data_IF_960625989548
#
_entry.id   IF_960625989548
#
_cell.length_a   1.000
_cell.length_b   1.000
_cell.length_c   1.000
_cell.angle_alpha   90.00
_cell.angle_beta   90.00
_cell.angle_gamma   90.00
#
_symmetry.space_group_name_H-M   'P 1'
#
loop_
_entity.id
_entity.type
_entity.pdbx_description
1 polymer ?
#
# COMPACT_ATOMS: atom_id res chain seq x y z
N UNK A 1 14.04 -21.54 4.41
CA UNK A 1 13.85 -19.76 3.65
C UNK A 1 13.27 -19.77 2.55
N UNK A 2 12.61 -20.62 1.61
CA UNK A 2 12.04 -20.97 -0.03
C UNK A 2 11.02 -19.82 0.20
N UNK A 3 10.03 -19.71 0.74
CA UNK A 3 8.55 -19.14 0.54
C UNK A 3 8.87 -17.24 -0.07
N UNK A 4 9.73 -16.42 0.53
CA UNK A 4 9.94 -15.28 0.52
C UNK A 4 10.56 -14.74 -0.67
N UNK A 5 11.50 -16.25 -1.39
CA UNK A 5 12.32 -15.52 -2.48
C UNK A 5 10.84 -16.13 -3.91
N UNK A 6 9.90 -16.28 -3.59
CA UNK A 6 8.63 -16.69 -5.02
C UNK A 6 8.57 -15.58 -5.46
N UNK A 7 8.47 -15.74 -6.82
CA UNK A 7 8.46 -14.24 -7.84
C UNK A 7 6.45 -14.03 -7.34
N UNK A 8 5.71 -14.49 -6.78
CA UNK A 8 4.56 -13.86 -6.52
C UNK A 8 4.62 -12.88 -4.88
N UNK A 9 5.57 -13.22 -3.77
CA UNK A 9 6.03 -12.84 -3.08
C UNK A 9 6.25 -11.15 -2.94
N UNK A 10 7.80 -11.55 -4.42
CA UNK A 10 8.19 -10.24 -5.36
C UNK A 10 6.92 -9.09 -5.83
N UNK A 11 5.87 -10.00 -6.23
CA UNK A 11 4.90 -9.47 -7.32
C UNK A 11 4.02 -8.63 -6.29
N UNK A 12 4.21 -9.68 -4.91
CA UNK A 12 3.37 -8.54 -3.77
C UNK A 12 3.68 -7.66 -3.16
N UNK A 13 4.74 -7.56 -3.33
CA UNK A 13 4.99 -6.07 -2.63
C UNK A 13 5.54 -4.93 -3.80
N UNK A 14 5.84 -5.63 -5.00
CA UNK A 14 5.84 -4.26 -5.92
C UNK A 14 4.17 -3.60 -6.19
N UNK A 15 2.87 -4.69 -6.26
CA UNK A 15 1.75 -4.16 -6.45
C UNK A 15 1.39 -3.45 -5.14
N UNK A 16 1.86 -3.76 -4.10
CA UNK A 16 1.79 -2.54 -2.80
C UNK A 16 2.32 -0.98 -3.35
N UNK A 17 3.71 -1.65 -3.66
CA UNK A 17 4.17 -0.25 -3.50
C UNK A 17 3.55 0.63 -4.59
N UNK A 18 3.49 0.42 -5.80
CA UNK A 18 2.70 0.67 -6.82
C UNK A 18 1.30 1.46 -6.89
N UNK A 19 0.23 0.34 -5.89
CA UNK A 19 -1.03 0.81 -5.86
C UNK A 19 -1.00 1.89 -4.49
N UNK A 20 0.30 2.36 -3.77
CA UNK A 20 0.24 3.49 -2.78
C UNK A 20 0.16 4.75 -3.64
N UNK A 21 0.94 4.58 -4.72
CA UNK A 21 0.97 5.73 -5.25
C UNK A 21 0.08 6.07 -6.39
N UNK A 22 -0.92 5.08 -6.32
CA UNK A 22 -2.02 5.46 -7.75
C UNK A 22 -3.30 5.55 -6.64
N UNK A 23 -3.64 5.16 -5.38
CA UNK A 23 -4.68 4.90 -4.51
C UNK A 23 -5.23 6.66 -4.24
N UNK A 24 -5.89 7.41 -4.00
CA UNK A 24 -5.53 8.59 -3.10
C UNK A 24 -5.55 8.18 -1.38
N UNK A 25 -5.39 9.44 -1.14
CA UNK A 25 -5.52 9.18 0.07
C UNK A 25 -6.50 9.64 0.93
N UNK A 26 -7.20 8.92 2.04
CA UNK A 26 -7.62 9.28 2.89
C UNK A 26 -6.95 10.31 3.94
N UNK A 27 -7.79 11.65 3.62
CA UNK A 27 -7.41 13.18 4.51
C UNK A 27 -7.95 13.11 5.85
N UNK A 28 -7.75 12.97 6.95
CA UNK A 28 -8.58 13.34 8.37
C UNK A 28 -7.69 14.99 8.84
N UNK A 29 -8.38 15.45 9.05
CA UNK A 29 -8.07 16.55 9.59
C UNK A 29 -8.33 16.83 11.16
N UNK A 30 -7.26 16.83 11.78
CA UNK A 30 -6.97 17.17 13.47
C UNK A 30 -6.48 18.22 14.09
N UNK A 31 -7.11 19.31 13.96
CA UNK A 31 -6.62 20.77 14.29
C UNK A 31 -5.94 21.25 13.17
N UNK A 32 -5.00 21.81 13.85
CA UNK A 32 -3.48 22.55 12.46
C UNK A 32 -3.04 21.43 12.09
N UNK A 33 -3.02 20.31 12.22
CA UNK A 33 -2.26 19.39 11.12
C UNK A 33 -2.99 18.03 10.37
N UNK A 34 -2.84 17.96 9.13
CA UNK A 34 -3.79 17.09 8.04
C UNK A 34 -2.59 16.15 8.02
N UNK A 35 -3.58 14.87 8.13
CA UNK A 35 -2.82 13.35 8.20
C UNK A 35 -3.73 12.86 6.31
N UNK A 36 -2.88 12.84 5.91
CA UNK A 36 -2.88 11.60 4.72
C UNK A 36 -2.58 10.32 4.82
N UNK A 37 -3.72 9.73 5.18
CA UNK A 37 -3.25 7.83 5.20
C UNK A 37 -3.28 7.42 3.40
N UNK A 38 -2.22 6.58 3.00
CA UNK A 38 -2.05 6.14 2.45
C UNK A 38 -1.93 4.79 2.08
N UNK A 39 -2.00 3.69 1.20
CA UNK A 39 -1.86 2.58 1.20
C UNK A 39 -3.45 1.85 1.19
N UNK A 40 -3.30 0.26 0.40
CA UNK A 40 -4.35 -0.50 -0.04
C UNK A 40 -4.16 -2.26 0.09
N UNK A 41 -4.93 -2.82 0.49
CA UNK A 41 -6.35 -2.61 1.09
C UNK A 41 -6.33 -1.89 2.17
N UNK A 42 -5.14 -1.78 3.40
CA UNK A 42 -5.28 -1.54 4.59
C UNK A 42 -4.58 -0.10 4.63
N UNK A 43 -4.95 1.23 4.97
CA UNK A 43 -4.11 2.26 5.57
C UNK A 43 -2.50 1.93 6.07
N UNK A 44 -1.06 1.95 5.76
CA UNK A 44 -0.17 1.62 6.49
C UNK A 44 0.63 2.67 6.22
N UNK A 45 0.64 4.11 5.63
CA UNK A 45 1.72 5.29 5.27
C UNK A 45 0.63 6.47 5.43
N UNK A 46 1.35 7.40 6.96
CA UNK A 46 0.59 8.95 7.31
C UNK A 46 1.51 9.20 6.80
N UNK A 47 1.00 10.41 6.41
CA UNK A 47 2.36 11.50 5.79
C UNK A 47 1.51 13.63 6.94
N UNK A 48 1.92 13.65 7.14
CA UNK A 48 1.44 14.81 8.24
C UNK A 48 1.91 15.96 7.70
N UNK A 49 0.67 16.82 7.41
CA UNK A 49 1.19 18.17 6.95
C UNK A 49 0.57 19.41 7.60
N UNK A 50 0.56 20.88 7.32
CA UNK A 50 -0.03 21.49 8.06
C UNK A 50 -0.88 22.63 6.85
N UNK A 51 -0.70 22.26 5.85
CA UNK A 51 -1.50 23.62 5.14
C UNK A 51 -1.84 22.29 3.50
N UNK A 52 -3.27 22.40 3.33
CA UNK A 52 -3.83 21.16 2.35
C UNK A 52 -3.43 21.08 1.08
N UNK A 53 -2.60 19.73 1.00
CA UNK A 53 -2.42 19.47 -0.61
C UNK A 53 -3.03 18.40 -1.23
N UNK A 54 -2.76 18.10 -2.04
CA UNK A 54 -3.55 16.89 -3.39
C UNK A 54 -3.61 15.99 -2.18
N UNK A 55 -4.37 14.40 -3.01
CA UNK A 55 -4.27 13.49 -2.90
C UNK A 55 -3.78 12.51 -2.80
N UNK A 56 -2.78 12.66 -3.78
CA UNK A 56 -1.73 11.87 -4.26
C UNK A 56 -0.31 11.70 -3.71
N UNK A 57 0.33 10.47 -3.41
CA UNK A 57 1.38 10.05 -2.58
C UNK A 57 2.39 10.83 -2.98
N UNK A 58 2.93 10.94 -4.78
CA UNK A 58 3.90 11.30 -4.80
C UNK A 58 3.95 13.32 -4.45
N UNK A 59 3.28 14.04 -4.52
CA UNK A 59 2.61 15.11 -4.20
C UNK A 59 3.10 15.47 -2.42
N UNK A 60 2.38 14.52 -1.59
CA UNK A 60 2.35 14.18 -0.65
C UNK A 60 3.97 14.36 -0.04
N UNK A 61 4.79 12.94 -0.70
CA UNK A 61 5.83 12.52 -0.30
C UNK A 61 7.15 14.14 -0.49
N UNK A 62 7.24 15.02 -1.29
CA UNK A 62 8.17 15.90 -1.95
C UNK A 62 7.83 17.63 -1.22
N UNK A 63 6.64 17.77 -0.53
CA UNK A 63 5.77 19.29 -0.74
C UNK A 63 5.00 18.98 0.75
N UNK A 64 5.71 19.75 1.58
CA UNK A 64 5.07 19.90 2.64
C UNK A 64 4.71 19.38 3.93
N UNK A 65 5.85 17.94 3.51
CA UNK A 65 5.84 17.11 4.26
C UNK A 65 6.28 17.21 5.65
N UNK A 66 6.09 17.18 6.94
CA UNK A 66 6.57 17.52 8.32
C UNK A 66 6.60 16.27 8.40
N UNK A 67 6.46 15.35 8.57
CA UNK A 67 6.49 13.93 9.05
C UNK A 67 5.94 12.67 8.52
N UNK A 68 6.26 11.60 8.44
CA UNK A 68 5.87 10.01 8.10
C UNK A 68 6.02 9.11 8.88
N UNK A 69 4.81 8.58 9.34
CA UNK A 69 4.61 7.61 9.53
C UNK A 69 4.28 6.01 8.58
N UNK A 70 5.12 4.67 9.44
CA UNK A 70 4.88 3.86 8.79
C UNK A 70 4.05 2.67 9.90
N UNK A 71 2.66 2.60 9.48
CA UNK A 71 2.44 1.00 10.59
C UNK A 71 3.17 -0.15 9.39
N UNK A 72 4.17 -0.97 10.60
CA UNK A 72 4.98 -2.16 10.08
C UNK A 72 3.66 -2.92 10.18
N UNK A 73 2.88 -3.34 11.49
CA UNK A 73 1.98 -4.21 10.79
C UNK A 73 0.72 -4.22 9.74
N UNK A 74 0.27 -2.90 9.54
CA UNK A 74 -0.31 -2.68 8.14
C UNK A 74 0.42 -2.98 7.05
N UNK A 75 1.23 -2.51 7.06
CA UNK A 75 2.13 -3.11 6.08
C UNK A 75 2.31 -4.39 5.57
N UNK A 76 2.94 -5.33 6.02
CA UNK A 76 3.01 -6.74 6.57
C UNK A 76 1.48 -7.63 6.28
N UNK A 77 0.33 -6.78 6.44
CA UNK A 77 -1.01 -7.42 6.33
C UNK A 77 -1.33 -7.61 4.94
N UNK A 78 -1.39 -6.02 4.38
CA UNK A 78 -1.08 -5.07 2.66
C UNK A 78 -0.57 -6.82 2.26
N UNK A 79 0.44 -6.58 2.63
CA UNK A 79 1.77 -7.73 1.41
C UNK A 79 1.11 -9.51 1.68
N UNK A 80 0.98 -9.83 2.68
CA UNK A 80 0.00 -10.80 3.23
C UNK A 80 -1.22 -11.15 2.22
N UNK A 81 -2.05 -10.66 2.21
CA UNK A 81 -3.44 -10.14 1.31
C UNK A 81 -3.47 -10.33 -0.45
N UNK A 82 -2.23 -9.35 -0.29
CA UNK A 82 -2.22 -9.58 -2.37
C UNK A 82 -1.32 -10.61 -2.03
N UNK A 83 -0.55 -10.87 -1.56
CA UNK A 83 -0.18 -12.44 -1.96
C UNK A 83 -0.49 -13.91 -2.10
N UNK A 84 -1.90 -13.76 -1.14
CA UNK A 84 -2.94 -15.23 -0.59
C UNK A 84 -3.84 -14.65 -1.93
N UNK A 85 -3.82 -13.41 -3.01
CA UNK A 85 -4.99 -13.74 -3.79
C UNK A 85 -4.02 -13.68 -5.20
N UNK A 86 -2.88 -13.21 -5.14
CA UNK A 86 -2.29 -13.62 -6.14
C UNK A 86 -1.96 -15.43 -6.60
N UNK A 87 -1.79 -16.01 -5.29
CA UNK A 87 -1.86 -17.21 -4.93
C UNK A 87 -3.51 -18.08 -5.37
N UNK A 88 -4.56 -17.45 -5.18
CA UNK A 88 -5.54 -17.77 -5.75
C UNK A 88 -6.20 -17.88 -6.80
N UNK A 89 -5.90 -16.66 -7.55
CA UNK A 89 -5.87 -16.48 -9.00
C UNK A 89 -4.89 -17.49 -9.80
N UNK A 90 -3.36 -17.67 -9.15
CA UNK A 90 -2.57 -18.68 -10.26
C UNK A 90 -3.25 -20.37 -9.80
N UNK A 91 -3.64 -20.38 -8.53
CA UNK A 91 -4.39 -21.94 -8.33
C UNK A 91 -5.74 -22.18 -9.86
N UNK A 92 -6.74 -21.21 -9.39
CA UNK A 92 -7.85 -20.76 -10.51
C UNK A 92 -7.09 -21.07 -12.44
N UNK A 93 -6.15 -20.29 -12.05
CA UNK A 93 -5.66 -19.90 -13.86
C UNK A 93 -4.90 -22.17 -14.00
N UNK A 94 -4.19 -22.59 -13.22
CA UNK A 94 -3.59 -23.75 -13.12
C UNK A 94 -5.13 -24.86 -13.51
N UNK A 95 -6.15 -24.33 -13.00
CA UNK A 95 -7.33 -24.94 -12.53
C UNK A 95 -8.21 -24.91 -14.22
N UNK A 96 -8.10 -23.83 -14.34
CA UNK A 96 -8.80 -23.29 -16.03
C UNK A 96 -8.01 -24.21 -17.18
N UNK A 97 -6.03 -24.19 -17.13
CA UNK A 97 -5.42 -24.42 -17.68
C UNK A 97 -5.22 -25.47 -18.20
N UNK A 98 -5.31 -26.77 -16.93
CA UNK A 98 -5.18 -28.05 -16.97
C UNK A 98 -6.13 -28.84 -17.45
N UNK A 99 -7.49 -28.66 -18.42
CA UNK A 99 -8.32 -28.76 -19.21
C UNK A 99 -7.37 -28.78 -20.20
#
# INVERSE_FOLDING_TARGET
MRRVQTLEFKLSVLILIIISFIAPANIIQNGTLIEYKFGFPCEYLSIYQENKRGCQLFSNLFDGNKGIHIDILGFFANVFIIYALLMLIKKIYMKVNVK
#
